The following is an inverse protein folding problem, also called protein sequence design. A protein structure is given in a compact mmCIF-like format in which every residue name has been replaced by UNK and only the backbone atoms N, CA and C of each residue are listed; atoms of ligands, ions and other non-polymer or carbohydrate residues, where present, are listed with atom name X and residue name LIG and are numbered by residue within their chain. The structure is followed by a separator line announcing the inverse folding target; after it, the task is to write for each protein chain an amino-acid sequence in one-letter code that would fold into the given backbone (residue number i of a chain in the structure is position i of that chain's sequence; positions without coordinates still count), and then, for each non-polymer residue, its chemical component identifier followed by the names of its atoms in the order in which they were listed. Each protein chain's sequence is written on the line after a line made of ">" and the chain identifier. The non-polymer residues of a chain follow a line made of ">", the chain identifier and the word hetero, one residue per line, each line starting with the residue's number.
data_IF_913206401484
#
_entry.id   IF_913206401484
#
_cell.length_a   1.000
_cell.length_b   1.000
_cell.length_c   1.000
_cell.angle_alpha   90.00
_cell.angle_beta   90.00
_cell.angle_gamma   90.00
#
_symmetry.space_group_name_H-M   'P 1'
#
loop_
_entity.id
_entity.type
_entity.pdbx_description
1 polymer ?
#
# COMPACT_ATOMS: atom_id res chain seq x y z
N UNK A 1 -4.38 18.31 18.24
CA UNK A 1 -3.19 18.88 17.77
C UNK A 1 -2.58 18.96 18.92
N UNK A 2 -1.31 18.13 19.02
CA UNK A 2 -0.34 17.87 20.18
C UNK A 2 0.61 19.25 19.59
N UNK A 3 0.89 20.18 19.85
CA UNK A 3 1.74 21.08 19.86
C UNK A 3 3.03 20.41 20.03
N UNK A 4 4.09 19.98 19.43
CA UNK A 4 5.31 19.81 20.02
C UNK A 4 5.89 21.13 19.36
N UNK A 5 6.63 21.59 20.64
CA UNK A 5 8.04 22.53 20.20
C UNK A 5 8.58 22.00 19.04
N UNK A 6 9.05 23.09 17.99
CA UNK A 6 10.23 23.09 17.33
C UNK A 6 11.82 22.50 17.49
N UNK A 7 12.25 21.93 18.48
CA UNK A 7 13.04 20.93 19.50
C UNK A 7 12.62 19.39 19.15
N UNK A 8 11.37 19.37 19.90
CA UNK A 8 10.60 18.20 19.53
C UNK A 8 10.53 18.08 18.14
N UNK A 9 10.25 18.63 17.21
CA UNK A 9 9.81 18.47 15.85
C UNK A 9 11.29 17.90 15.24
N UNK A 10 12.31 18.46 15.89
CA UNK A 10 13.73 18.15 15.02
C UNK A 10 14.25 17.00 15.48
N UNK A 11 14.07 16.40 16.99
CA UNK A 11 14.34 15.71 17.30
C UNK A 11 13.88 14.26 16.87
N UNK A 12 12.98 14.46 16.54
CA UNK A 12 11.74 13.48 16.41
C UNK A 12 12.39 13.22 14.70
N UNK A 13 12.24 14.54 13.67
CA UNK A 13 12.91 14.04 12.85
C UNK A 13 14.79 13.16 12.39
N UNK A 14 15.10 13.74 13.05
CA UNK A 14 16.25 13.06 13.72
C UNK A 14 16.53 11.80 13.74
N UNK A 15 15.51 11.06 14.42
CA UNK A 15 15.09 9.81 15.16
C UNK A 15 14.58 9.52 13.69
N UNK A 16 13.83 9.77 12.87
CA UNK A 16 13.14 9.16 11.59
C UNK A 16 13.72 9.00 10.75
N UNK A 17 12.85 10.36 9.59
CA UNK A 17 13.39 10.48 7.73
C UNK A 17 15.17 11.31 8.24
N UNK A 18 15.45 12.15 9.30
CA UNK A 18 16.94 12.77 9.19
C UNK A 18 17.66 11.59 9.39
N UNK A 19 17.98 10.22 9.27
CA UNK A 19 18.70 9.02 9.38
C UNK A 19 19.42 9.04 8.73
N UNK A 20 19.52 9.54 6.85
CA UNK A 20 19.85 9.24 6.28
C UNK A 20 19.97 7.79 5.37
N UNK A 21 18.99 7.45 5.83
CA UNK A 21 18.19 6.05 5.72
C UNK A 21 16.91 6.13 4.51
N UNK A 22 16.52 7.17 4.54
CA UNK A 22 15.54 7.63 3.64
C UNK A 22 15.43 8.68 2.40
N UNK A 23 14.95 8.21 1.72
CA UNK A 23 15.00 8.82 0.29
C UNK A 23 13.78 8.72 -0.35
N UNK A 24 13.22 10.14 -0.79
CA UNK A 24 12.62 10.37 -1.06
C UNK A 24 12.60 11.11 -3.19
N UNK A 25 11.60 9.85 -3.89
CA UNK A 25 12.04 10.74 -5.11
C UNK A 25 10.59 11.71 -5.73
N UNK A 26 10.99 12.70 -5.78
CA UNK A 26 9.90 13.49 -6.44
C UNK A 26 9.86 13.20 -7.64
N UNK A 27 8.50 13.13 -8.19
CA UNK A 27 8.37 12.59 -9.47
C UNK A 27 8.58 13.89 -10.59
N UNK A 28 8.76 14.18 -11.45
CA UNK A 28 8.74 15.41 -12.54
C UNK A 28 8.91 14.51 -13.83
N UNK A 29 8.26 14.53 -14.63
CA UNK A 29 8.16 14.12 -16.35
C UNK A 29 7.99 12.95 -16.91
N UNK A 30 8.18 12.12 -17.61
CA UNK A 30 8.04 10.97 -18.15
C UNK A 30 7.95 9.83 -17.14
N UNK A 31 6.23 9.12 -17.39
CA UNK A 31 5.99 7.78 -16.44
C UNK A 31 6.26 6.46 -17.27
N UNK A 32 7.19 6.72 -18.35
CA UNK A 32 7.95 5.68 -19.34
C UNK A 32 8.13 4.12 -18.26
N UNK A 33 7.79 3.41 -18.11
CA UNK A 33 8.29 2.01 -17.62
C UNK A 33 9.24 1.93 -17.39
N UNK A 34 10.16 2.40 -18.50
CA UNK A 34 11.74 2.43 -18.42
C UNK A 34 12.79 3.28 -17.53
N UNK A 35 11.77 4.56 -17.42
CA UNK A 35 12.23 5.14 -16.75
C UNK A 35 12.15 4.97 -15.10
N UNK A 36 10.93 4.35 -14.79
CA UNK A 36 10.60 4.11 -13.41
C UNK A 36 11.84 2.91 -13.32
N UNK A 37 11.67 1.69 -13.51
CA UNK A 37 12.49 0.73 -13.75
C UNK A 37 14.10 1.05 -13.04
N UNK A 38 14.54 2.28 -14.26
CA UNK A 38 16.15 2.46 -14.05
C UNK A 38 16.18 3.34 -12.55
N UNK A 39 15.10 4.01 -12.30
CA UNK A 39 14.88 4.72 -10.99
C UNK A 39 14.85 3.54 -10.01
N UNK A 40 14.43 2.90 -9.86
CA UNK A 40 14.04 1.64 -8.85
C UNK A 40 15.45 0.80 -8.89
N UNK A 41 15.92 0.53 -9.76
CA UNK A 41 17.38 -0.02 -10.03
C UNK A 41 18.80 1.18 -9.16
N UNK A 42 18.09 2.46 -10.10
CA UNK A 42 19.59 3.38 -8.94
C UNK A 42 19.08 3.26 -8.05
N UNK A 43 18.41 3.52 -6.75
CA UNK A 43 17.95 3.45 -5.71
C UNK A 43 18.62 2.01 -5.05
N UNK A 44 18.06 0.84 -5.49
CA UNK A 44 18.70 -0.57 -4.85
C UNK A 44 20.23 -0.39 -5.14
N UNK A 45 20.69 -0.57 -6.01
CA UNK A 45 22.19 -0.38 -6.75
C UNK A 45 23.10 0.49 -5.95
N UNK A 46 22.57 1.88 -6.65
CA UNK A 46 23.67 3.26 -5.97
C UNK A 46 23.42 3.39 -4.48
N UNK A 47 21.97 3.47 -4.21
CA UNK A 47 21.63 4.21 -2.69
C UNK A 47 21.97 2.93 -1.72
N UNK A 48 21.61 1.76 -1.99
CA UNK A 48 21.52 0.30 -1.60
C UNK A 48 20.22 0.13 -0.60
N UNK A 49 19.07 0.60 -1.02
CA UNK A 49 18.30 0.87 -0.46
C UNK A 49 17.63 -0.78 -0.50
N UNK A 50 17.41 -1.30 0.49
CA UNK A 50 16.87 -3.04 0.41
C UNK A 50 14.92 -2.43 0.38
N UNK A 51 14.45 -1.70 0.90
CA UNK A 51 13.06 -1.61 0.74
C UNK A 51 12.37 -0.40 -0.44
N UNK A 52 11.69 -0.84 -1.10
CA UNK A 52 11.41 0.50 -1.85
C UNK A 52 9.79 0.51 -2.09
N UNK A 53 9.28 1.36 -1.91
CA UNK A 53 7.90 1.55 -2.04
C UNK A 53 7.85 2.38 -3.24
N UNK A 54 6.45 2.00 -4.22
CA UNK A 54 6.15 2.16 -5.50
C UNK A 54 4.56 3.15 -5.06
N UNK A 55 3.87 4.12 -5.45
CA UNK A 55 3.14 4.76 -5.06
C UNK A 55 2.55 5.55 -5.89
N UNK A 56 1.67 4.73 -6.77
CA UNK A 56 1.22 4.08 -6.83
C UNK A 56 1.40 3.55 -8.68
N UNK A 57 1.28 1.70 -9.07
CA UNK A 57 1.66 1.37 -10.10
C UNK A 57 0.50 2.06 -11.34
N UNK A 58 -0.45 2.01 -11.17
CA UNK A 58 -0.90 2.68 -12.48
C UNK A 58 -1.07 4.22 -12.78
N UNK A 59 -0.36 4.81 -12.05
CA UNK A 59 0.47 5.87 -12.26
C UNK A 59 1.37 5.77 -13.85
N UNK A 60 1.46 4.97 -13.76
CA UNK A 60 2.43 4.31 -15.20
C UNK A 60 2.08 4.12 -16.55
N UNK A 61 0.28 3.79 -16.34
CA UNK A 61 -0.07 4.31 -17.38
C UNK A 61 -1.55 5.18 -17.90
N UNK A 62 -1.22 5.87 -16.78
CA UNK A 62 -2.45 6.34 -16.67
C UNK A 62 -2.35 7.86 -17.78
N UNK A 63 -1.15 7.91 -18.53
CA UNK A 63 -1.02 8.52 -19.94
C UNK A 63 -1.56 7.60 -20.72
N UNK A 64 -1.86 6.67 -21.19
CA UNK A 64 -1.74 5.56 -22.10
C UNK A 64 -3.39 5.46 -22.59
N UNK A 65 -3.87 5.71 -24.15
CA UNK A 65 -4.90 5.05 -24.68
C UNK A 65 -5.81 3.75 -24.67
N UNK A 66 -6.98 4.04 -24.27
CA UNK A 66 -7.72 2.52 -23.78
C UNK A 66 -7.38 1.15 -24.51
N UNK A 67 -6.73 0.31 -23.90
CA UNK A 67 -5.99 -1.03 -24.15
C UNK A 67 -4.87 -1.28 -24.57
N UNK A 68 -4.26 -0.02 -24.15
CA UNK A 68 -2.69 0.00 -23.70
C UNK A 68 -2.27 -0.19 -22.54
N UNK A 69 -3.59 0.28 -21.65
CA UNK A 69 -2.93 -0.07 -20.02
C UNK A 69 -2.62 -1.07 -19.94
N UNK A 70 -3.07 -2.10 -20.24
CA UNK A 70 -3.20 -3.35 -19.88
C UNK A 70 -1.69 -4.33 -19.94
N UNK A 71 -1.59 -3.96 -21.66
CA UNK A 71 -0.05 -4.28 -21.74
C UNK A 71 1.17 -3.83 -21.08
N UNK A 72 0.89 -2.21 -20.74
CA UNK A 72 2.15 -1.48 -20.25
C UNK A 72 1.89 -2.12 -18.50
N UNK A 73 1.16 -2.21 -17.67
CA UNK A 73 1.01 -3.07 -16.33
C UNK A 73 1.59 -4.47 -17.09
N UNK A 74 1.65 -4.96 -17.58
CA UNK A 74 1.93 -6.55 -17.76
C UNK A 74 3.61 -6.37 -18.05
N UNK A 75 4.33 -5.13 -18.83
CA UNK A 75 5.31 -4.83 -19.10
C UNK A 75 5.68 -4.27 -17.79
N UNK A 76 5.46 -3.41 -17.44
CA UNK A 76 6.13 -3.25 -15.93
C UNK A 76 6.10 -4.38 -15.11
N UNK A 77 5.00 -5.21 -14.34
CA UNK A 77 5.53 -5.96 -13.52
C UNK A 77 6.45 -7.12 -13.85
N UNK A 78 6.38 -7.32 -15.15
CA UNK A 78 7.55 -8.19 -15.40
C UNK A 78 9.15 -7.80 -15.59
N UNK A 79 9.40 -6.54 -15.56
CA UNK A 79 10.32 -5.84 -15.64
C UNK A 79 10.89 -5.17 -14.39
N UNK A 80 10.00 -5.19 -13.46
CA UNK A 80 10.03 -4.64 -11.80
C UNK A 80 9.96 -6.70 -11.24
N UNK A 81 9.69 -7.29 -11.97
CA UNK A 81 9.81 -8.71 -10.80
C UNK A 81 11.39 -9.13 -11.28
N UNK A 82 12.35 -8.87 -12.55
CA UNK A 82 12.98 -8.81 -13.04
C UNK A 82 14.49 -8.65 -12.18
N UNK A 83 13.74 -7.12 -12.01
CA UNK A 83 14.44 -6.31 -11.07
C UNK A 83 15.20 -6.22 -9.46
N UNK A 84 13.72 -7.25 -9.33
CA UNK A 84 13.80 -7.79 -7.76
C UNK A 84 14.92 -8.77 -7.84
N UNK A 85 14.77 -9.53 -8.53
CA UNK A 85 15.45 -10.79 -8.89
C UNK A 85 16.72 -10.44 -8.97
N UNK A 86 17.07 -9.26 -10.05
CA UNK A 86 18.54 -9.47 -9.78
C UNK A 86 19.35 -8.34 -8.82
N UNK A 87 18.61 -7.60 -7.88
CA UNK A 87 19.34 -6.85 -7.03
C UNK A 87 18.86 -7.29 -5.05
N UNK A 88 17.57 -8.15 -5.27
CA UNK A 88 17.46 -8.29 -4.07
C UNK A 88 16.59 -7.42 -3.25
N UNK A 89 16.03 -6.91 -3.81
CA UNK A 89 15.34 -5.71 -2.76
C UNK A 89 13.89 -6.07 -2.74
N UNK A 90 13.26 -5.49 -1.35
CA UNK A 90 12.00 -5.60 -1.10
C UNK A 90 10.95 -4.42 -1.78
N UNK A 91 10.40 -4.90 -2.77
CA UNK A 91 9.34 -4.12 -3.93
C UNK A 91 7.86 -4.08 -3.15
N UNK A 92 7.28 -2.81 -2.76
CA UNK A 92 6.09 -2.48 -2.08
C UNK A 92 4.99 -1.68 -3.11
N UNK A 93 4.57 -2.69 -4.38
CA UNK A 93 3.77 -1.63 -5.06
C UNK A 93 2.05 -1.44 -4.66
N UNK A 94 1.71 -0.56 -4.43
CA UNK A 94 0.56 0.32 -4.10
C UNK A 94 -0.16 0.23 -5.37
N UNK A 95 -0.99 -0.61 -5.54
CA UNK A 95 -2.34 -0.82 -6.38
C UNK A 95 -3.57 -0.48 -6.10
N UNK A 96 -4.29 0.55 -7.08
CA UNK A 96 -5.88 0.95 -6.95
C UNK A 96 -7.09 -0.94 -6.88
N UNK A 97 -8.13 -0.76 -6.28
CA UNK A 97 -8.93 -1.95 -6.88
C UNK A 97 -9.88 -1.28 -7.98
N UNK A 98 -10.32 -2.06 -8.59
CA UNK A 98 -11.54 -1.66 -9.50
C UNK A 98 -12.24 -1.74 -8.46
N UNK A 99 -13.88 -1.07 -8.37
CA UNK A 99 -15.10 -0.77 -7.69
C UNK A 99 -15.73 -2.19 -7.90
N UNK A 100 -15.97 -3.16 -6.85
CA UNK A 100 -16.78 -4.42 -6.67
C UNK A 100 -18.42 -4.13 -7.59
N UNK A 101 -19.00 -4.92 -7.89
CA UNK A 101 -20.64 -4.87 -8.20
C UNK A 101 -21.21 -5.03 -6.75
N UNK A 102 -21.90 -3.89 -6.25
CA UNK A 102 -22.18 -4.20 -4.91
C UNK A 102 -21.87 -2.80 -3.98
N UNK A 103 -21.83 -3.69 -2.77
CA UNK A 103 -21.15 -3.12 -1.33
C UNK A 103 -19.46 -2.43 -1.85
N UNK A 104 -19.70 -1.07 -1.83
CA UNK A 104 -18.45 -0.03 -1.90
C UNK A 104 -17.35 -1.12 -1.00
N UNK A 105 -15.94 -0.44 -1.13
CA UNK A 105 -14.58 -0.57 -0.51
C UNK A 105 -14.74 -0.09 0.61
N UNK A 106 -15.41 1.18 0.29
CA UNK A 106 -16.00 2.43 1.50
C UNK A 106 -16.98 2.15 2.39
N UNK A 107 -17.70 0.84 2.12
CA UNK A 107 -18.40 0.38 3.07
C UNK A 107 -18.15 -1.10 3.73
N UNK A 108 -16.95 -1.48 3.19
CA UNK A 108 -16.01 -2.67 4.01
C UNK A 108 -16.15 -3.59 3.16
N UNK A 109 -16.56 -3.67 1.68
CA UNK A 109 -16.66 -4.72 1.08
C UNK A 109 -15.22 -5.45 0.61
N UNK A 110 -15.14 -7.03 0.82
CA UNK A 110 -14.08 -7.59 1.45
C UNK A 110 -13.24 -7.57 -0.27
N UNK A 111 -11.86 -7.52 0.13
CA UNK A 111 -11.10 -7.85 -1.17
C UNK A 111 -10.64 -8.83 -1.55
N UNK A 112 -10.20 -8.83 -3.09
CA UNK A 112 -9.81 -9.97 -3.70
C UNK A 112 -8.88 -9.40 -5.24
N UNK A 113 -7.77 -10.84 -5.35
CA UNK A 113 -7.06 -10.78 -6.69
C UNK A 113 -7.84 -10.35 -8.21
N UNK A 114 -9.41 -10.67 -8.15
CA UNK A 114 -10.11 -10.16 -9.60
C UNK A 114 -10.19 -8.40 -9.34
N UNK A 115 -10.32 -8.29 -8.00
CA UNK A 115 -10.53 -6.76 -8.21
C UNK A 115 -9.17 -5.55 -8.08
N UNK A 116 -8.13 -6.65 -8.77
CA UNK A 116 -6.93 -6.23 -8.88
C UNK A 116 -6.94 -5.14 -10.09
N UNK A 117 -6.65 -3.55 -10.27
CA UNK A 117 -7.20 -3.04 -11.61
C UNK A 117 -6.20 -3.05 -12.26
N UNK A 118 -6.84 -3.26 -14.03
CA UNK A 118 -5.69 -3.43 -14.56
C UNK A 118 -5.56 -5.02 -15.54
N UNK A 119 -4.59 -5.51 -14.89
CA UNK A 119 -3.83 -7.10 -15.19
C UNK A 119 -3.88 -7.58 -14.10
N UNK A 120 -4.28 -9.27 -14.55
CA UNK A 120 -3.67 -10.82 -14.06
C UNK A 120 -2.03 -9.98 -13.52
N UNK A 121 -1.23 -10.01 -14.25
CA UNK A 121 -0.12 -9.84 -14.29
C UNK A 121 0.74 -9.79 -12.66
N UNK A 122 -0.14 -8.58 -11.97
CA UNK A 122 -0.13 -7.97 -10.41
C UNK A 122 -0.04 -8.86 -9.88
N UNK A 123 -1.32 -9.67 -9.91
CA UNK A 123 -1.94 -11.22 -9.04
C UNK A 123 -0.44 -11.76 -9.35
N UNK A 124 -0.37 -12.43 -10.41
CA UNK A 124 0.42 -13.43 -10.86
C UNK A 124 2.28 -13.32 -10.68
N UNK A 125 2.30 -11.69 -10.69
CA UNK A 125 4.21 -12.07 -10.28
C UNK A 125 4.61 -11.57 -8.96
N UNK A 126 3.50 -10.87 -8.07
CA UNK A 126 3.42 -10.24 -7.11
C UNK A 126 4.21 -11.95 -5.88
N UNK A 127 5.12 -11.50 -4.96
CA UNK A 127 5.03 -12.96 -4.31
C UNK A 127 4.07 -12.85 -2.71
N UNK A 128 3.54 -11.77 -2.71
CA UNK A 128 2.55 -11.56 -1.64
C UNK A 128 1.61 -10.51 -2.58
N UNK A 129 0.81 -10.66 -1.62
CA UNK A 129 -0.72 -9.49 -1.96
C UNK A 129 -1.50 -9.21 -0.46
N UNK A 130 -1.47 -7.97 -0.28
CA UNK A 130 -2.42 -7.39 1.18
C UNK A 130 -3.43 -6.78 0.29
N UNK A 131 -4.49 -6.92 1.27
CA UNK A 131 -5.39 -5.89 1.00
C UNK A 131 -5.92 -5.49 1.98
N UNK A 132 -6.16 -4.04 1.92
CA UNK A 132 -6.71 -3.17 3.09
C UNK A 132 -8.24 -2.84 3.10
N UNK A 133 -9.21 -3.32 3.87
CA UNK A 133 -10.54 -2.92 3.81
C UNK A 133 -10.65 -2.76 5.19
N UNK A 134 -11.76 -1.37 4.92
CA UNK A 134 -12.37 -0.48 5.85
C UNK A 134 -13.61 -0.15 5.69
N UNK A 135 -14.52 -0.15 6.97
CA UNK A 135 -15.80 0.39 6.31
C UNK A 135 -15.72 2.04 7.04
N UNK A 136 -15.72 2.32 5.96
CA UNK A 136 -15.39 4.45 6.61
C UNK A 136 -16.98 4.75 6.24
N UNK A 137 -18.15 3.98 6.28
CA UNK A 137 -19.36 4.66 6.20
C UNK A 137 -19.93 3.86 7.31
N UNK A 138 -19.61 2.88 8.54
CA UNK A 138 -20.13 2.56 9.41
C UNK A 138 -20.16 3.55 10.43
N UNK A 139 -21.90 3.79 10.93
CA UNK A 139 -21.69 4.81 11.91
C UNK A 139 -21.56 4.17 13.29
N UNK A 140 -20.55 2.63 13.55
CA UNK A 140 -20.07 2.84 14.93
C UNK A 140 -18.31 3.46 14.30
N UNK A 141 -17.64 3.88 15.70
CA UNK A 141 -16.80 4.82 15.66
C UNK A 141 -15.81 3.52 15.58
N UNK A 142 -15.47 2.57 16.36
CA UNK A 142 -14.26 1.51 16.48
C UNK A 142 -14.36 0.63 14.66
N UNK A 143 -15.69 0.42 13.91
CA UNK A 143 -15.56 -0.32 13.01
C UNK A 143 -15.16 0.97 12.21
N UNK A 144 -15.31 1.91 12.16
CA UNK A 144 -15.18 3.20 11.05
C UNK A 144 -13.66 3.35 10.95
N UNK A 145 -13.16 2.97 12.44
CA UNK A 145 -11.53 3.46 12.32
C UNK A 145 -10.68 2.25 12.41
N UNK A 146 -11.70 0.82 12.01
CA UNK A 146 -10.66 -0.16 12.04
C UNK A 146 -10.72 -0.53 10.66
N UNK A 147 -9.31 -1.14 10.34
CA UNK A 147 -8.81 -1.63 9.01
C UNK A 147 -8.49 -3.09 8.90
N UNK A 148 -8.95 -3.83 8.46
CA UNK A 148 -8.80 -5.46 8.68
C UNK A 148 -7.48 -5.79 7.01
N UNK A 149 -6.48 -6.09 7.34
CA UNK A 149 -5.13 -6.02 6.66
C UNK A 149 -5.63 -7.86 6.62
N UNK A 150 -5.43 -8.30 5.22
CA UNK A 150 -5.76 -9.27 4.89
C UNK A 150 -4.68 -9.71 3.59
N UNK A 151 -4.49 -10.87 4.05
CA UNK A 151 -3.72 -11.67 2.68
C UNK A 151 -4.57 -12.42 2.10
N UNK A 152 -4.51 -11.74 0.62
CA UNK A 152 -4.80 -12.41 -0.79
C UNK A 152 -3.73 -13.44 -1.16
N UNK A 153 -2.80 -13.43 -1.23
CA UNK A 153 -1.60 -14.37 -1.89
C UNK A 153 -0.35 -14.28 -1.32
N UNK A 154 -0.17 -15.42 -0.90
CA UNK A 154 1.04 -15.72 0.26
C UNK A 154 1.67 -16.98 -0.96
N UNK A 155 3.25 -16.74 -2.01
CA UNK A 155 3.55 -17.41 -2.32
C UNK A 155 4.84 -18.41 -1.98
N UNK A 156 5.04 -18.42 -0.61
CA UNK A 156 6.02 -18.65 0.51
C UNK A 156 5.10 -20.08 1.38
N UNK A 157 3.98 -19.75 1.81
CA UNK A 157 3.10 -20.65 3.20
C UNK A 157 1.85 -21.34 2.43
N UNK A 158 1.58 -20.29 1.22
CA UNK A 158 -0.22 -20.59 0.49
C UNK A 158 -1.04 -19.87 1.70
N UNK A 159 -1.26 -19.47 2.64
CA UNK A 159 -2.04 -19.33 3.93
C UNK A 159 -2.72 -17.69 3.15
N UNK A 160 -3.80 -17.54 3.39
CA UNK A 160 -4.59 -16.43 3.01
C UNK A 160 -5.70 -16.13 3.82
N UNK A 161 -6.47 -15.10 4.39
CA UNK A 161 -7.07 -14.79 4.60
C UNK A 161 -7.09 -13.43 6.14
N UNK A 162 -7.94 -12.93 7.12
CA UNK A 162 -7.44 -12.26 7.37
C UNK A 162 -6.19 -12.13 8.43
N UNK A 163 -5.00 -11.53 8.52
CA UNK A 163 -4.12 -11.12 9.32
C UNK A 163 -4.07 -10.52 10.61
N UNK A 164 -4.39 -9.63 10.57
CA UNK A 164 -4.81 -8.71 12.01
C UNK A 164 -5.69 -7.62 11.43
N UNK A 165 -5.97 -6.82 12.46
CA UNK A 165 -7.20 -5.61 12.58
C UNK A 165 -5.84 -4.34 12.92
N UNK A 166 -6.12 -3.37 12.13
CA UNK A 166 -5.54 -2.26 12.65
C UNK A 166 -6.20 -0.92 12.99
N UNK A 167 -6.51 -0.89 14.65
CA UNK A 167 -7.53 0.66 14.50
C UNK A 167 -6.13 1.91 14.28
N UNK A 168 -7.29 2.49 13.75
CA UNK A 168 -6.42 4.42 13.77
C UNK A 168 -6.88 4.97 14.92
N UNK A 169 -6.05 5.56 15.48
CA UNK A 169 -6.17 6.35 16.70
C UNK A 169 -5.79 7.51 16.01
N UNK A 170 -7.09 8.78 16.14
CA UNK A 170 -7.21 10.27 15.25
C UNK A 170 -5.97 10.83 16.27
N UNK A 171 -6.13 10.97 17.60
CA UNK A 171 -5.14 11.98 18.11
C UNK A 171 -3.60 11.70 18.09
N UNK A 172 -3.18 10.59 17.63
CA UNK A 172 -1.79 10.48 17.52
C UNK A 172 -1.87 10.15 15.64
N UNK A 173 -2.39 9.81 15.19
CA UNK A 173 -2.64 9.69 13.37
C UNK A 173 -1.53 8.13 13.63
N UNK A 174 -1.51 7.45 14.36
CA UNK A 174 -0.81 5.72 15.03
C UNK A 174 -2.33 4.93 14.50
N UNK A 175 -1.33 3.55 13.57
CA UNK A 175 -2.33 2.45 14.14
C UNK A 175 -1.90 1.88 14.97
N UNK A 176 -3.05 1.24 15.40
CA UNK A 176 -2.96 -0.18 16.51
C UNK A 176 -3.39 -1.55 16.18
N UNK A 177 -2.70 -2.56 16.46
CA UNK A 177 -3.10 -3.40 16.13
C UNK A 177 -4.09 -4.10 17.44
N UNK A 178 -5.31 -4.31 16.97
CA UNK A 178 -6.54 -4.70 17.48
C UNK A 178 -7.05 -6.19 17.64
N UNK A 179 -8.02 -6.72 18.00
CA UNK A 179 -9.00 -7.39 17.99
C UNK A 179 -9.87 -7.71 16.94
N UNK A 180 -10.60 -8.30 15.81
CA UNK A 180 -11.78 -7.76 14.95
C UNK A 180 -12.75 -7.17 15.89
N UNK A 181 -13.63 -5.93 15.59
CA UNK A 181 -14.05 -5.42 16.39
C UNK A 181 -15.74 -6.49 16.27
N UNK A 182 -16.33 -6.22 17.18
CA UNK A 182 -17.65 -6.72 17.41
C UNK A 182 -18.82 -6.04 17.82
N UNK A 183 -20.20 -6.43 16.99
CA UNK A 183 -21.03 -5.28 17.46
C UNK A 183 -21.51 -4.67 18.60
N UNK A 184 -20.80 -5.63 19.62
CA UNK A 184 -20.69 -5.26 21.11
C UNK A 184 -19.93 -4.40 21.83
N UNK A 185 -18.91 -4.20 21.09
CA UNK A 185 -17.64 -3.20 21.22
C UNK A 185 -18.13 -1.86 21.06
N UNK A 186 -19.50 -0.77 21.30
CA UNK A 186 -19.89 0.18 21.39
C UNK A 186 -19.43 0.56 22.87
N UNK A 187 -18.32 1.61 22.43
CA UNK A 187 -18.09 2.43 23.59
C UNK A 187 -19.14 3.24 23.69
N UNK A 188 -20.37 3.53 24.81
CA UNK A 188 -20.72 4.49 25.53
C UNK A 188 -20.21 6.24 25.14
N UNK A 189 -19.93 6.56 24.25
CA UNK A 189 -19.44 7.77 24.06
C UNK A 189 -19.67 8.87 25.30
N UNK A 190 -18.66 8.53 26.50
CA UNK A 190 -18.60 9.23 27.61
C UNK A 190 -18.11 10.82 27.22
N UNK A 191 -19.26 11.63 26.81
CA UNK A 191 -19.23 13.37 26.81
C UNK A 191 -18.81 13.76 28.08
#
# INVERSE_FOLDING_TARGET
>A
DVNLSDEDKTNYFNKTVGTGRFYFYNHFGSNSVDNIVSRVRYMAKALDCKFIVLDHISMIVSSQEFGEERKALDEIMTKLRTLVQETDVALICVSHLKRPDGKGHEEGAVTSLAQLRGSGSIAQLSDMVLGLERDSQSEDIVMRNTTCLRVLKNRFVGMTGPATYLYYDKDTGRLHETDKPSPEDKEEDKF
#
